data_IF_019873327540
#
_entry.id   IF_019873327540
#
_cell.length_a   1.000
_cell.length_b   1.000
_cell.length_c   1.000
_cell.angle_alpha   90.00
_cell.angle_beta   90.00
_cell.angle_gamma   90.00
#
_symmetry.space_group_name_H-M   'P 1'
#
loop_
_entity.id
_entity.type
_entity.pdbx_description
1 polymer ?
#
# COMPACT_ATOMS: atom_id res chain seq x y z
N UNK A 1 -14.51 -6.08 -4.77
CA UNK A 1 -13.62 -5.81 -5.43
C UNK A 1 -13.14 -4.26 -4.55
N UNK A 2 -11.87 -3.58 -5.24
CA UNK A 2 -11.74 -2.59 -4.61
C UNK A 2 -12.43 -1.25 -5.46
N UNK A 3 -12.48 0.10 -4.70
CA UNK A 3 -13.41 0.67 -4.60
C UNK A 3 -12.82 2.04 -4.73
N UNK A 4 -12.17 3.16 -5.60
CA UNK A 4 -11.76 4.68 -4.95
C UNK A 4 -12.60 5.39 -5.63
N UNK A 5 -13.19 6.35 -4.41
CA UNK A 5 -14.31 7.62 -5.20
C UNK A 5 -13.37 8.70 -4.28
N UNK A 6 -13.50 9.50 -5.24
CA UNK A 6 -12.87 10.63 -5.47
C UNK A 6 -13.65 12.14 -5.41
N UNK A 7 -13.75 12.38 -4.48
CA UNK A 7 -14.74 13.67 -3.77
C UNK A 7 -14.04 15.05 -4.63
N UNK A 8 -14.35 16.04 -4.97
CA UNK A 8 -13.57 17.09 -5.23
C UNK A 8 -14.72 18.71 -4.85
N UNK A 9 -13.78 19.55 -4.59
CA UNK A 9 -15.23 20.47 -4.35
C UNK A 9 -14.20 21.56 -4.37
N UNK A 10 -13.92 22.33 -5.88
CA UNK A 10 -12.80 23.26 -6.48
C UNK A 10 -11.35 22.86 -5.80
N UNK A 11 -10.77 23.37 -5.00
CA UNK A 11 -8.80 23.06 -5.00
C UNK A 11 -8.95 22.15 -4.02
N UNK A 12 -9.85 21.34 -3.06
CA UNK A 12 -9.99 20.32 -2.37
C UNK A 12 -10.76 19.42 -2.93
N UNK A 13 -9.91 18.23 -2.31
CA UNK A 13 -10.06 16.88 -2.89
C UNK A 13 -10.41 16.35 -1.52
N UNK A 14 -10.72 14.85 -1.54
CA UNK A 14 -11.32 13.82 -0.62
C UNK A 14 -11.24 12.90 -1.30
N UNK A 15 -10.18 11.88 -0.56
CA UNK A 15 -10.24 10.02 -1.38
C UNK A 15 -10.69 9.56 -0.51
N UNK A 16 -11.70 8.79 -1.19
CA UNK A 16 -12.68 7.05 0.05
C UNK A 16 -11.84 5.98 -1.06
N UNK A 17 -10.76 4.94 0.17
CA UNK A 17 -11.03 3.77 -0.59
C UNK A 17 -11.43 2.63 0.08
N UNK A 18 -12.27 2.12 -0.34
CA UNK A 18 -13.01 0.77 0.02
C UNK A 18 -12.35 -0.27 -0.47
N UNK A 19 -11.52 -1.13 0.58
CA UNK A 19 -11.30 -2.45 0.00
C UNK A 19 -12.21 -3.59 0.36
N UNK A 20 -12.73 -4.75 -0.63
CA UNK A 20 -12.85 -6.06 -0.48
C UNK A 20 -14.61 -5.34 -0.57
N UNK A 21 -15.10 -3.83 -1.04
CA UNK A 21 -16.24 -3.93 -1.32
C UNK A 21 -17.13 -5.15 -2.02
N UNK A 22 -18.08 -5.48 -1.30
CA UNK A 22 -19.19 -6.14 -2.14
C UNK A 22 -19.61 -6.22 -3.40
N UNK A 23 -19.53 -6.70 -4.57
CA UNK A 23 -20.36 -6.66 -5.39
C UNK A 23 -21.63 -6.20 -5.77
N UNK A 24 -22.33 -6.71 -5.16
CA UNK A 24 -23.91 -6.54 -4.68
C UNK A 24 -23.96 -5.33 -3.81
N UNK A 25 -23.50 -4.50 -3.16
CA UNK A 25 -23.15 -3.65 -2.17
C UNK A 25 -22.90 -2.91 -3.35
N UNK A 26 -22.38 -2.45 -3.88
CA UNK A 26 -21.33 -1.79 -5.08
C UNK A 26 -22.91 -1.04 -5.80
N UNK A 27 -23.05 -2.16 -6.50
CA UNK A 27 -24.45 -2.34 -7.67
C UNK A 27 -25.80 -1.52 -7.02
N UNK A 28 -25.87 -1.38 -5.65
CA UNK A 28 -26.88 -1.09 -4.80
C UNK A 28 -26.28 0.34 -4.92
N UNK A 29 -25.47 0.86 -4.21
CA UNK A 29 -24.62 1.87 -3.89
C UNK A 29 -25.12 2.86 -4.88
N UNK A 30 -24.68 2.54 -6.55
CA UNK A 30 -24.26 2.77 -7.87
C UNK A 30 -25.86 3.49 -8.04
N UNK A 31 -26.75 2.47 -8.50
CA UNK A 31 -28.14 2.49 -8.65
C UNK A 31 -28.90 3.95 -7.79
N UNK A 32 -28.92 3.74 -6.50
CA UNK A 32 -29.15 4.72 -5.34
C UNK A 32 -29.02 6.09 -5.83
N UNK A 33 -27.51 5.95 -5.96
CA UNK A 33 -26.83 6.88 -6.53
C UNK A 33 -27.73 8.09 -8.07
N UNK A 34 -27.72 6.91 -9.15
CA UNK A 34 -27.91 7.32 -9.95
C UNK A 34 -29.65 7.78 -9.85
N UNK A 35 -30.14 6.94 -9.30
CA UNK A 35 -31.30 7.92 -8.46
C UNK A 35 -31.70 9.00 -7.88
N UNK A 36 -30.81 9.36 -7.00
CA UNK A 36 -30.64 10.30 -6.67
C UNK A 36 -30.22 11.30 -6.86
N UNK A 37 -29.33 11.38 -8.37
CA UNK A 37 -29.07 12.30 -9.15
C UNK A 37 -30.11 12.51 -10.23
N UNK A 38 -31.39 11.94 -10.25
CA UNK A 38 -32.37 12.23 -11.19
C UNK A 38 -31.92 10.95 -12.80
N UNK A 39 -31.00 10.10 -12.64
CA UNK A 39 -30.50 9.62 -13.81
C UNK A 39 -31.40 8.76 -14.05
N UNK A 40 -31.88 7.86 -13.11
CA UNK A 40 -32.80 7.16 -13.34
C UNK A 40 -34.24 7.49 -13.60
N UNK A 41 -34.92 7.96 -15.11
CA UNK A 41 -35.96 8.07 -15.34
C UNK A 41 -37.19 7.06 -14.89
N UNK A 42 -37.81 7.24 -13.41
CA UNK A 42 -38.84 6.98 -13.30
C UNK A 42 -40.47 7.06 -13.74
N UNK A 43 -40.38 7.23 -15.16
CA UNK A 43 -41.32 7.58 -16.16
C UNK A 43 -41.77 9.21 -16.60
N UNK A 44 -40.97 9.83 -17.34
CA UNK A 44 -41.60 9.45 -19.04
C UNK A 44 -41.29 10.42 -19.58
N UNK A 45 -40.79 10.10 -21.21
CA UNK A 45 -40.73 10.14 -22.48
C UNK A 45 -38.82 9.83 -22.44
N UNK A 46 -38.66 8.44 -23.22
CA UNK A 46 -37.73 8.03 -23.99
C UNK A 46 -36.84 9.62 -24.60
N UNK A 47 -35.94 9.60 -24.28
CA UNK A 47 -34.25 10.15 -25.09
C UNK A 47 -33.41 8.91 -24.73
N UNK A 48 -33.48 7.99 -25.70
CA UNK A 48 -32.36 7.62 -26.00
C UNK A 48 -30.79 8.43 -25.99
N UNK A 49 -30.24 8.07 -25.00
CA UNK A 49 -29.12 8.82 -24.91
C UNK A 49 -28.19 7.21 -24.63
N UNK A 50 -28.21 7.13 -26.21
CA UNK A 50 -26.80 6.05 -25.61
C UNK A 50 -25.09 6.49 -25.44
N UNK A 51 -25.29 6.50 -24.47
CA UNK A 51 -24.15 6.68 -23.44
C UNK A 51 -23.40 5.17 -23.62
N UNK A 52 -22.72 5.07 -24.47
CA UNK A 52 -21.66 3.82 -24.40
C UNK A 52 -20.51 3.80 -23.50
N UNK A 53 -20.50 3.46 -22.06
CA UNK A 53 -19.47 4.53 -21.41
C UNK A 53 -18.40 2.88 -21.91
N UNK A 54 -17.65 3.35 -22.35
CA UNK A 54 -15.83 3.02 -22.53
C UNK A 54 -15.05 2.55 -21.60
N UNK A 55 -16.10 1.53 -20.73
CA UNK A 55 -15.05 0.53 -19.72
C UNK A 55 -14.28 -0.19 -20.51
N UNK A 56 -12.97 0.02 -20.44
CA UNK A 56 -11.86 -0.28 -20.89
C UNK A 56 -11.33 -1.10 -19.68
N UNK A 57 -11.76 -2.57 -19.67
CA UNK A 57 -11.09 -3.26 -18.87
C UNK A 57 -9.89 -3.82 -18.67
N UNK A 58 -8.87 -3.02 -18.38
CA UNK A 58 -7.47 -3.47 -18.62
C UNK A 58 -6.61 -4.23 -17.84
N UNK A 59 -7.15 -5.75 -18.23
CA UNK A 59 -6.56 -7.26 -17.69
C UNK A 59 -4.36 -6.32 -17.31
N UNK A 60 -4.10 -6.06 -16.31
CA UNK A 60 -2.96 -5.33 -16.29
C UNK A 60 -2.10 -7.08 -15.92
N UNK A 61 -1.39 -7.22 -16.78
CA UNK A 61 -0.69 -8.28 -16.78
C UNK A 61 0.72 -7.21 -16.07
N UNK A 62 0.49 -7.99 -14.84
CA UNK A 62 2.22 -8.07 -13.88
C UNK A 62 2.70 -8.06 -15.10
N UNK A 63 3.87 -7.20 -15.11
CA UNK A 63 5.06 -6.53 -16.05
C UNK A 63 6.36 -7.31 -15.03
N UNK A 64 6.58 -8.27 -15.82
CA UNK A 64 7.88 -8.86 -15.45
C UNK A 64 8.93 -7.76 -15.04
N UNK A 65 8.93 -6.86 -14.04
CA UNK A 65 9.85 -5.74 -13.69
C UNK A 65 11.50 -6.85 -13.85
N UNK A 66 11.98 -6.27 -14.78
CA UNK A 66 13.48 -7.04 -14.97
C UNK A 66 14.01 -6.59 -13.24
N UNK A 67 14.79 -7.20 -13.43
CA UNK A 67 15.28 -7.04 -11.63
C UNK A 67 15.88 -5.57 -11.82
N UNK A 68 16.48 -5.55 -12.72
CA UNK A 68 17.29 -4.05 -12.92
C UNK A 68 17.69 -3.03 -12.03
N UNK A 69 15.82 -2.80 -12.50
CA UNK A 69 15.02 -1.47 -11.65
C UNK A 69 14.93 -1.27 -9.94
N UNK A 70 15.17 -2.45 -9.31
CA UNK A 70 15.03 -2.52 -7.35
C UNK A 70 16.08 -1.15 -7.14
N UNK A 71 17.46 -2.13 -7.89
CA UNK A 71 18.59 -1.56 -7.19
C UNK A 71 19.02 0.58 -6.81
N UNK A 72 18.24 0.70 -8.11
CA UNK A 72 18.14 1.95 -8.40
C UNK A 72 17.73 2.81 -7.58
N UNK A 73 16.32 1.80 -6.64
CA UNK A 73 15.25 2.59 -6.00
C UNK A 73 15.77 2.58 -4.37
N UNK A 74 16.66 1.41 -4.13
CA UNK A 74 17.64 1.84 -2.86
C UNK A 74 18.25 2.64 -2.91
N UNK A 75 19.14 2.98 -1.56
CA UNK A 75 19.52 3.92 -1.05
C UNK A 75 20.31 3.35 -1.49
N UNK A 76 21.91 4.67 -1.82
CA UNK A 76 22.61 4.25 -2.33
C UNK A 76 23.93 3.28 -1.05
N UNK A 77 23.76 3.53 0.13
CA UNK A 77 24.67 2.96 1.31
C UNK A 77 23.87 1.50 1.63
N UNK A 78 23.02 1.43 0.60
CA UNK A 78 22.34 0.26 0.82
C UNK A 78 22.82 -1.04 -0.51
N UNK A 79 22.74 -0.77 -1.73
CA UNK A 79 22.90 -1.10 -2.78
C UNK A 79 24.11 -2.81 -3.40
N UNK A 80 25.21 -2.26 -2.64
CA UNK A 80 25.80 -3.41 -2.54
C UNK A 80 25.52 -4.62 -1.94
N UNK A 81 25.31 -3.56 -0.33
CA UNK A 81 25.00 -4.73 0.39
C UNK A 81 23.89 -5.98 0.20
N UNK A 82 22.84 -5.08 -0.17
CA UNK A 82 21.31 -5.96 -0.72
C UNK A 82 21.97 -6.97 -2.01
N UNK A 83 22.72 -6.62 -2.53
CA UNK A 83 23.48 -7.28 -4.02
C UNK A 83 23.79 -8.79 -3.02
N UNK A 84 24.97 -8.77 -2.28
CA UNK A 84 25.31 -9.60 -1.24
C UNK A 84 24.73 -10.49 -0.84
N UNK A 85 23.44 -9.85 0.01
CA UNK A 85 22.27 -10.72 0.59
C UNK A 85 20.97 -11.31 -0.26
N UNK A 86 20.78 -11.15 -1.14
CA UNK A 86 20.60 -11.47 -2.50
C UNK A 86 21.15 -13.04 -2.72
N UNK A 87 22.52 -12.67 -3.18
CA UNK A 87 23.39 -13.79 -3.88
C UNK A 87 23.01 -15.05 -2.44
N UNK A 88 23.40 -14.36 -1.26
CA UNK A 88 23.33 -15.60 -0.26
C UNK A 88 22.02 -15.92 0.05
N UNK A 89 21.06 -15.24 -0.19
CA UNK A 89 19.53 -15.50 -0.28
C UNK A 89 19.15 -16.47 -1.31
N UNK A 90 19.71 -16.66 -2.33
CA UNK A 90 19.70 -17.62 -3.35
C UNK A 90 20.36 -18.97 -2.97
N UNK A 91 21.82 -18.73 -2.68
CA UNK A 91 22.11 -19.87 -1.96
C UNK A 91 21.31 -20.82 -1.01
N UNK A 92 21.03 -20.21 0.10
CA UNK A 92 19.99 -21.11 0.93
C UNK A 92 18.85 -21.01 1.18
N UNK A 93 18.19 -21.03 -0.51
CA UNK A 93 17.12 -20.78 -0.74
C UNK A 93 15.98 -20.07 -0.37
N UNK A 94 16.07 -18.60 0.28
CA UNK A 94 15.52 -18.47 1.18
C UNK A 94 15.19 -16.99 0.54
N UNK A 95 13.79 -16.35 0.52
CA UNK A 95 13.85 -14.71 0.53
C UNK A 95 14.21 -13.52 0.57
N UNK A 96 15.06 -13.48 0.16
CA UNK A 96 15.54 -12.05 -0.06
C UNK A 96 15.31 -11.08 1.29
N UNK A 97 14.16 -10.87 1.59
CA UNK A 97 13.49 -10.22 2.26
C UNK A 97 13.43 -10.21 3.95
N UNK A 98 13.96 -11.63 4.26
CA UNK A 98 14.67 -11.93 5.52
C UNK A 98 15.64 -11.77 5.62
N UNK A 99 16.65 -11.85 5.10
CA UNK A 99 17.96 -11.17 5.08
C UNK A 99 18.45 -10.12 5.00
N UNK A 100 17.13 -9.54 4.40
CA UNK A 100 17.29 -7.80 4.22
C UNK A 100 16.55 -6.70 4.77
N UNK A 101 14.84 -7.45 5.41
CA UNK A 101 14.22 -6.82 5.97
C UNK A 101 13.54 -6.12 5.02
N UNK A 102 13.66 -5.65 3.04
CA UNK A 102 12.92 -5.28 2.66
C UNK A 102 12.42 -5.93 1.77
N UNK A 103 11.28 -5.75 1.20
CA UNK A 103 10.08 -6.48 0.50
C UNK A 103 9.94 -5.51 -0.40
N UNK A 104 10.16 -6.26 -1.80
CA UNK A 104 9.93 -5.61 -3.12
C UNK A 104 8.43 -5.76 -3.44
N UNK A 105 7.36 -4.83 -3.36
CA UNK A 105 6.12 -4.74 -3.93
C UNK A 105 5.69 -3.70 -5.44
N UNK A 106 5.24 -4.05 -6.15
CA UNK A 106 5.36 -3.82 -7.69
C UNK A 106 6.43 -2.54 -7.70
N UNK A 107 7.90 -3.27 -8.09
CA UNK A 107 9.01 -2.68 -8.17
C UNK A 107 9.38 -1.40 -6.56
N UNK A 108 8.39 -1.38 -6.00
CA UNK A 108 9.11 -0.20 -4.47
C UNK A 108 9.39 -1.13 -3.34
N UNK A 109 10.52 -0.54 -2.83
CA UNK A 109 11.00 -1.24 -2.28
C UNK A 109 10.18 -0.43 -0.49
N UNK A 110 9.88 -1.99 0.13
CA UNK A 110 9.55 -1.50 1.24
C UNK A 110 10.12 -2.06 2.50
N UNK A 111 10.39 -1.68 3.78
CA UNK A 111 11.44 -1.66 4.68
C UNK A 111 10.52 -2.33 5.84
N UNK A 112 11.48 -3.09 6.40
CA UNK A 112 10.45 -3.67 7.74
C UNK A 112 10.96 -2.77 9.12
N UNK A 113 9.42 -2.67 9.64
CA UNK A 113 9.05 -1.83 10.79
C UNK A 113 8.39 -2.60 11.74
N UNK A 114 8.84 -2.78 12.69
CA UNK A 114 8.62 -3.27 13.88
C UNK A 114 8.05 -2.44 14.65
N UNK A 115 6.67 -3.08 15.53
CA UNK A 115 5.89 -2.12 16.04
C UNK A 115 5.43 -2.71 17.59
N UNK A 116 5.52 -1.93 18.86
CA UNK A 116 4.65 -2.60 20.05
C UNK A 116 3.41 -1.14 20.14
N UNK A 117 2.01 -1.90 19.93
CA UNK A 117 1.09 -0.70 19.98
C UNK A 117 0.97 -0.15 21.13
N UNK A 118 0.74 1.22 21.41
CA UNK A 118 0.44 2.02 23.01
C UNK A 118 -0.70 1.87 23.12
N UNK A 119 -1.58 1.50 22.13
CA UNK A 119 -3.13 1.18 22.87
C UNK A 119 -3.58 -0.05 23.15
N UNK A 120 -2.94 -1.64 22.92
CA UNK A 120 -3.69 -2.77 22.88
C UNK A 120 -2.48 -3.73 23.26
N UNK A 121 -1.00 -2.78 23.20
CA UNK A 121 0.50 -3.84 23.51
C UNK A 121 0.58 -5.10 22.23
N UNK A 122 -0.32 -5.36 21.52
CA UNK A 122 -0.16 -6.10 20.23
C UNK A 122 1.23 -5.58 19.27
N UNK A 123 2.10 -6.64 19.36
CA UNK A 123 3.62 -6.79 18.58
C UNK A 123 3.48 -7.03 16.83
N UNK A 124 3.85 -6.53 15.65
CA UNK A 124 3.44 -6.35 14.85
C UNK A 124 5.06 -6.00 13.90
N UNK A 125 4.96 -6.50 13.05
CA UNK A 125 5.74 -6.25 11.78
C UNK A 125 5.26 -5.64 10.47
N UNK A 126 5.32 -4.86 10.27
CA UNK A 126 5.00 -4.45 8.73
C UNK A 126 6.21 -3.91 7.67
N UNK A 127 6.02 -3.74 6.26
CA UNK A 127 6.57 -3.47 5.41
C UNK A 127 6.11 -2.21 5.11
N UNK A 128 7.00 -1.43 4.79
CA UNK A 128 6.30 0.24 5.01
C UNK A 128 7.30 1.13 3.80
N UNK A 129 7.31 2.04 2.99
CA UNK A 129 7.66 2.68 2.41
C UNK A 129 8.82 3.79 2.83
N UNK A 130 10.03 4.26 2.67
CA UNK A 130 10.87 5.36 2.59
C UNK A 130 10.30 6.42 3.38
N UNK A 131 10.03 6.85 4.28
CA UNK A 131 9.84 7.82 5.17
C UNK A 131 8.58 7.76 5.65
N UNK A 132 7.84 6.54 6.29
CA UNK A 132 6.77 6.01 6.96
C UNK A 132 7.33 6.76 8.70
N UNK A 133 6.41 7.48 8.84
CA UNK A 133 6.01 7.95 10.53
C UNK A 133 5.40 7.47 11.41
N UNK A 134 3.75 6.70 10.73
CA UNK A 134 3.19 6.07 11.37
C UNK A 134 2.71 5.00 10.57
N UNK A 135 2.30 3.59 11.09
CA UNK A 135 2.03 2.26 10.86
C UNK A 135 0.10 2.17 11.51
N UNK A 136 -0.37 1.12 10.93
CA UNK A 136 -1.62 0.94 11.58
C UNK A 136 -1.61 -0.40 12.37
N UNK A 137 -1.77 -0.24 13.17
CA UNK A 137 -1.98 -1.63 14.19
C UNK A 137 -3.30 -2.76 13.44
N UNK A 138 -2.27 -4.17 13.46
CA UNK A 138 -3.15 -5.22 13.03
C UNK A 138 -3.89 -5.35 13.65
N UNK A 139 -4.20 -5.45 15.16
CA UNK A 139 -4.93 -5.71 15.68
C UNK A 139 -6.31 -5.05 16.44
N UNK A 140 -5.43 -3.41 16.81
CA UNK A 140 -6.62 -2.24 16.82
C UNK A 140 -7.25 -1.08 15.72
N UNK A 141 -6.56 -1.45 14.84
CA UNK A 141 -6.39 -0.21 13.54
C UNK A 141 -5.65 0.87 14.62
N UNK A 142 -5.61 1.26 15.68
CA UNK A 142 -4.49 2.61 15.96
C UNK A 142 -3.95 2.43 15.01
N UNK A 143 -3.53 4.19 15.10
CA UNK A 143 -2.10 4.65 14.05
C UNK A 143 -1.42 4.32 15.34
N UNK A 144 -0.09 4.12 15.20
CA UNK A 144 1.52 3.67 16.11
C UNK A 144 2.72 4.52 15.13
N UNK A 145 2.87 5.57 15.81
CA UNK A 145 4.53 6.40 15.14
C UNK A 145 5.05 5.04 15.46
N UNK A 146 6.12 5.51 13.96
CA UNK A 146 7.65 4.83 13.93
C UNK A 146 9.00 5.64 13.87
N UNK A 147 9.94 4.97 14.48
CA UNK A 147 10.99 6.18 13.80
C UNK A 147 12.08 5.49 13.38
N UNK A 148 13.31 5.95 12.85
CA UNK A 148 14.29 4.84 12.59
C UNK A 148 14.90 4.23 13.34
N UNK A 149 15.54 3.23 12.97
CA UNK A 149 15.99 2.53 14.04
C UNK A 149 17.63 3.53 14.26
N UNK A 150 18.42 3.10 15.49
CA UNK A 150 19.62 4.20 15.71
C UNK A 150 19.59 5.17 14.93
N UNK A 151 18.05 6.39 15.18
CA UNK A 151 18.01 7.31 14.49
C UNK A 151 18.09 8.17 13.32
N UNK A 152 18.44 7.21 12.52
CA UNK A 152 18.84 7.72 10.90
C UNK A 152 18.20 6.64 10.28
N UNK A 153 17.86 6.64 8.65
CA UNK A 153 17.89 5.40 7.94
C UNK A 153 18.90 6.02 7.20
N UNK A 154 19.26 4.72 6.36
CA UNK A 154 19.14 3.48 6.54
C UNK A 154 19.47 2.22 7.49
N UNK A 155 19.76 3.13 8.44
CA UNK A 155 20.43 1.87 9.73
C UNK A 155 19.27 1.06 10.05
N UNK A 156 19.88 0.04 10.42
CA UNK A 156 19.23 -1.51 11.19
C UNK A 156 19.86 -1.72 12.24
N UNK A 157 18.75 -2.16 13.41
CA UNK A 157 18.97 -2.82 14.23
C UNK A 157 19.43 -4.58 13.91
N UNK A 158 19.29 -5.35 15.17
CA UNK A 158 19.78 -6.39 15.37
C UNK A 158 18.88 -7.28 14.36
N UNK A 159 17.48 -7.17 14.19
CA UNK A 159 16.81 -8.08 13.70
C UNK A 159 16.41 -7.46 12.23
N UNK A 160 16.93 -6.71 11.53
CA UNK A 160 17.20 -5.91 10.14
C UNK A 160 15.81 -5.33 10.28
N UNK A 161 15.25 -4.22 11.21
CA UNK A 161 14.50 -3.81 10.99
C UNK A 161 15.26 -2.49 11.06
N UNK A 162 14.14 -1.66 10.17
CA UNK A 162 14.67 0.18 9.49
C UNK A 162 14.13 1.20 10.70
N UNK A 163 12.44 0.69 10.91
CA UNK A 163 11.63 1.69 11.73
C UNK A 163 11.46 0.59 13.12
N UNK A 164 11.70 1.95 14.07
CA UNK A 164 10.72 0.81 15.48
C UNK A 164 9.75 2.07 15.92
N UNK A 165 8.49 1.65 16.64
CA UNK A 165 7.80 2.70 17.53
C UNK A 165 8.38 2.96 18.57
N UNK A 166 9.65 2.20 19.60
CA UNK A 166 10.48 3.03 20.24
C UNK A 166 11.33 4.07 19.78
N UNK A 167 11.49 5.12 20.21
CA UNK A 167 12.61 5.70 19.85
C UNK A 167 13.81 4.94 20.36
N UNK A 168 14.78 4.75 19.79
CA UNK A 168 15.98 4.01 20.64
C UNK A 168 17.37 5.78 20.93
N UNK A 169 17.14 6.09 21.96
CA UNK A 169 17.50 7.10 22.96
C UNK A 169 19.27 6.72 22.55
#
# INVERSE_FOLDING_TARGET
>A
MNVQITLSNGEKSARLKIENFPIESFERLLNKTLDFLGLLDHGSKKKEVSIKPKIEIRNFQTAEIKMEDVLSLLPEQLRDWYQEQEQKATEEGKPTFHLTGIKVKGGIPHYKVFYECPNCGFKGVRYEKEGVKEVECYQCSSPVDVFPTKGEFPKRDKFNNYFTSAREE
#
